data_IF_505535133620
#
_entry.id   IF_505535133620
#
_cell.length_a   1.000
_cell.length_b   1.000
_cell.length_c   1.000
_cell.angle_alpha   90.00
_cell.angle_beta   90.00
_cell.angle_gamma   90.00
#
_symmetry.space_group_name_H-M   'P 1'
#
loop_
_entity.id
_entity.type
_entity.pdbx_description
1 polymer ?
#
# COMPACT_ATOMS: atom_id res chain seq x y z
N UNK A 1 -5.85 19.74 5.82
CA UNK A 1 -5.40 21.41 5.77
C UNK A 1 -4.31 21.12 4.42
N UNK A 2 -4.06 22.15 3.46
CA UNK A 2 -3.61 22.36 2.13
C UNK A 2 -2.52 23.28 2.17
N UNK A 3 -1.20 22.34 1.53
CA UNK A 3 -0.14 22.76 1.39
C UNK A 3 0.81 23.63 0.17
N UNK A 4 -0.35 23.54 -0.82
CA UNK A 4 0.18 23.67 -2.15
C UNK A 4 -0.63 25.11 -2.10
N UNK A 5 -1.30 26.12 -1.34
CA UNK A 5 -1.14 27.28 -0.97
C UNK A 5 -0.06 28.19 0.10
N UNK A 6 0.79 27.47 0.59
CA UNK A 6 1.29 28.13 1.42
C UNK A 6 2.93 28.20 0.93
N UNK A 7 3.70 29.15 1.42
CA UNK A 7 4.63 29.70 1.08
C UNK A 7 5.57 28.52 1.71
N UNK A 8 6.84 27.89 1.29
CA UNK A 8 7.98 27.15 2.20
C UNK A 8 8.08 27.01 3.46
N UNK A 9 8.50 28.99 4.18
CA UNK A 9 8.34 29.23 5.49
C UNK A 9 7.09 29.17 6.28
N UNK A 10 6.12 29.63 5.48
CA UNK A 10 4.93 28.70 6.06
C UNK A 10 4.46 27.17 6.33
N UNK A 11 4.94 26.63 5.46
CA UNK A 11 4.82 25.28 5.69
C UNK A 11 5.58 24.35 6.91
N UNK A 12 7.03 24.87 7.06
CA UNK A 12 8.67 24.65 8.12
C UNK A 12 7.48 25.05 9.17
N UNK A 13 7.12 26.20 9.39
CA UNK A 13 6.40 26.57 10.79
C UNK A 13 5.21 25.32 10.59
N UNK A 14 4.24 25.31 10.27
CA UNK A 14 3.31 24.30 10.44
C UNK A 14 3.29 23.15 10.73
N UNK A 15 4.74 22.09 10.12
CA UNK A 15 4.84 21.18 10.20
C UNK A 15 5.75 21.48 11.37
N UNK A 16 6.20 22.41 12.05
CA UNK A 16 7.03 22.32 12.99
C UNK A 16 8.37 21.66 12.93
N UNK A 17 8.87 21.79 11.96
CA UNK A 17 9.90 21.56 11.41
C UNK A 17 11.44 22.42 10.50
N UNK A 18 12.29 22.17 10.67
CA UNK A 18 13.28 23.26 9.95
C UNK A 18 13.99 22.79 8.61
N UNK A 19 14.67 23.69 7.83
CA UNK A 19 15.68 23.15 6.91
C UNK A 19 17.18 21.49 7.20
N UNK A 20 17.43 21.65 8.35
CA UNK A 20 17.87 20.51 8.98
C UNK A 20 17.84 19.20 9.36
N UNK A 21 16.26 19.32 9.30
CA UNK A 21 15.09 18.09 9.37
C UNK A 21 14.69 18.09 10.99
N UNK A 22 13.79 17.06 11.29
CA UNK A 22 13.91 16.39 12.28
C UNK A 22 14.40 15.73 13.12
N UNK A 23 14.74 15.92 14.60
CA UNK A 23 15.22 15.12 15.06
C UNK A 23 15.02 12.96 14.98
N UNK A 24 15.68 12.57 15.62
CA UNK A 24 15.47 11.22 15.70
C UNK A 24 14.21 11.10 16.49
N UNK A 25 14.07 11.70 17.76
CA UNK A 25 13.67 11.72 18.81
C UNK A 25 11.81 12.18 18.75
N UNK A 26 12.21 13.32 17.99
CA UNK A 26 10.73 13.85 17.33
C UNK A 26 9.83 12.96 16.12
N UNK A 27 11.08 12.43 15.10
CA UNK A 27 10.60 11.63 14.25
C UNK A 27 9.58 10.15 14.72
N UNK A 28 10.40 9.80 16.31
CA UNK A 28 9.64 8.47 16.84
C UNK A 28 8.55 8.52 17.57
N UNK A 29 8.31 9.89 18.48
CA UNK A 29 7.13 10.46 18.65
C UNK A 29 5.85 10.49 18.00
N UNK A 30 6.58 11.21 16.18
CA UNK A 30 5.42 11.52 15.34
C UNK A 30 4.86 10.12 15.07
N UNK A 31 5.95 9.07 14.70
CA UNK A 31 5.46 7.88 13.98
C UNK A 31 4.67 7.12 15.13
N UNK A 32 4.67 6.91 16.55
CA UNK A 32 3.91 6.85 17.35
C UNK A 32 2.43 7.29 17.67
N UNK A 33 2.46 8.83 17.49
CA UNK A 33 1.25 9.21 17.52
C UNK A 33 0.63 9.46 15.68
N UNK A 34 0.93 9.37 14.79
CA UNK A 34 0.57 9.24 13.31
C UNK A 34 0.87 8.08 12.86
N UNK A 35 1.38 7.08 12.80
CA UNK A 35 1.31 5.88 12.82
C UNK A 35 2.11 6.11 11.39
N UNK A 36 2.55 4.02 10.82
CA UNK A 36 3.34 4.45 9.37
C UNK A 36 2.59 5.01 8.42
N UNK A 37 3.59 5.28 8.04
CA UNK A 37 2.98 5.57 6.16
C UNK A 37 2.88 4.97 5.30
N UNK A 38 1.33 4.44 5.26
CA UNK A 38 1.29 3.25 4.39
C UNK A 38 -0.40 3.61 4.14
N UNK A 39 -0.96 2.99 3.16
CA UNK A 39 -1.76 2.81 2.76
C UNK A 39 -2.35 1.91 3.88
N UNK A 40 -3.91 2.10 3.78
CA UNK A 40 -5.20 1.38 4.87
C UNK A 40 -4.78 -0.01 4.35
N UNK A 41 -4.09 -0.95 4.94
CA UNK A 41 -3.93 -2.41 4.22
C UNK A 41 -5.48 -2.99 4.54
N UNK A 42 -6.02 -3.55 3.87
CA UNK A 42 -7.27 -4.21 3.46
C UNK A 42 -6.68 -5.28 4.49
N UNK A 43 -7.89 -5.40 5.54
CA UNK A 43 -7.65 -6.81 6.38
C UNK A 43 -7.72 -8.13 5.34
N UNK A 44 -6.62 -8.60 5.87
CA UNK A 44 -6.47 -9.71 5.13
C UNK A 44 -7.65 -10.74 5.69
N UNK A 45 -7.85 -12.33 4.84
CA UNK A 45 -8.70 -12.98 4.95
C UNK A 45 -7.81 -14.22 6.06
N UNK A 46 -8.04 -14.66 7.08
CA UNK A 46 -7.54 -15.46 7.79
C UNK A 46 -7.67 -16.68 7.65
N UNK A 47 -6.59 -17.38 7.44
CA UNK A 47 -6.84 -19.38 7.11
C UNK A 47 -8.11 -19.68 7.36
N UNK A 48 -8.88 -19.49 8.44
CA UNK A 48 -10.82 -20.25 8.82
C UNK A 48 -11.20 -19.39 7.37
N UNK A 49 -11.21 -18.12 6.75
CA UNK A 49 -12.07 -17.95 5.77
C UNK A 49 -11.36 -18.05 4.29
N UNK A 50 -10.17 -18.35 4.43
CA UNK A 50 -9.79 -18.72 3.56
C UNK A 50 -10.51 -20.51 2.85
N UNK A 51 -9.98 -20.79 3.40
CA UNK A 51 -11.21 -22.39 4.13
C UNK A 51 -12.63 -21.97 3.68
N UNK A 52 -13.28 -21.72 4.03
CA UNK A 52 -15.02 -21.45 4.15
C UNK A 52 -14.95 -20.86 2.61
N UNK A 53 -13.78 -20.32 2.11
CA UNK A 53 -14.02 -19.86 0.90
C UNK A 53 -14.22 -20.92 0.12
N UNK A 54 -13.31 -22.02 0.08
CA UNK A 54 -13.46 -23.27 -0.93
C UNK A 54 -14.87 -23.38 -1.32
N UNK A 55 -15.54 -23.82 -0.02
CA UNK A 55 -16.87 -24.57 -0.37
C UNK A 55 -18.11 -23.09 -1.31
N UNK A 56 -17.47 -22.14 -1.42
CA UNK A 56 -18.26 -21.35 -2.14
C UNK A 56 -17.52 -21.30 -3.64
N UNK A 57 -17.03 -22.54 -4.08
CA UNK A 57 -17.33 -22.88 -5.55
C UNK A 57 -18.27 -23.34 -6.40
N UNK A 58 -18.43 -23.56 -7.24
CA UNK A 58 -19.58 -24.40 -8.42
C UNK A 58 -19.61 -25.49 -8.42
N UNK A 59 -18.25 -25.90 -8.18
CA UNK A 59 -18.11 -27.65 -8.70
C UNK A 59 -18.78 -28.01 -7.10
N UNK A 60 -18.19 -27.63 -5.99
CA UNK A 60 -18.62 -27.91 -4.71
C UNK A 60 -19.57 -28.64 -4.53
N UNK A 61 -20.42 -27.18 -4.71
CA UNK A 61 -22.10 -27.04 -4.97
C UNK A 61 -22.29 -28.24 -5.59
N UNK A 62 -22.06 -28.89 -6.86
CA UNK A 62 -22.18 -29.54 -7.92
C UNK A 62 -22.01 -31.14 -7.18
N UNK A 63 -20.50 -31.39 -6.36
CA UNK A 63 -20.05 -32.70 -5.72
C UNK A 63 -21.01 -32.51 -4.41
N UNK A 64 -21.25 -31.52 -3.64
CA UNK A 64 -22.42 -31.66 -2.95
C UNK A 64 -23.72 -32.39 -3.26
N UNK A 65 -24.19 -32.07 -3.98
CA UNK A 65 -25.35 -32.17 -4.35
C UNK A 65 -25.62 -33.27 -5.26
N UNK A 66 -24.79 -34.05 -6.05
CA UNK A 66 -24.31 -35.30 -6.33
C UNK A 66 -24.47 -36.54 -5.36
N UNK A 67 -23.04 -36.22 -3.92
CA UNK A 67 -23.29 -36.68 -2.91
C UNK A 67 -24.60 -36.91 -2.00
N UNK A 68 -25.40 -36.03 -2.27
CA UNK A 68 -26.78 -36.21 -1.56
C UNK A 68 -27.25 -37.07 -2.61
N UNK A 69 -27.85 -37.01 -3.67
CA UNK A 69 -28.53 -37.86 -4.55
C UNK A 69 -28.00 -39.81 -4.68
N UNK A 70 -26.79 -39.94 -4.40
CA UNK A 70 -26.17 -40.82 -4.44
C UNK A 70 -26.48 -41.49 -3.25
N UNK A 71 -27.05 -40.93 -2.17
CA UNK A 71 -27.31 -41.46 -0.79
C UNK A 71 -27.95 -41.41 -0.69
N UNK A 72 -29.22 -40.64 -1.60
CA UNK A 72 -30.58 -41.01 -1.43
C UNK A 72 -31.41 -42.36 -2.61
N UNK A 73 -30.39 -42.43 -3.40
CA UNK A 73 -30.50 -43.69 -4.12
C UNK A 73 -30.20 -45.05 -3.84
N UNK A 74 -29.34 -45.05 -2.55
CA UNK A 74 -28.99 -45.84 -1.57
C UNK A 74 -27.71 -46.20 -2.32
N UNK A 75 -27.06 -45.61 -3.29
CA UNK A 75 -25.20 -46.07 -3.72
C UNK A 75 -24.11 -45.58 -2.14
N UNK A 76 -24.29 -45.85 -1.62
CA UNK A 76 -23.34 -45.42 -0.30
C UNK A 76 -21.97 -45.70 -0.88
N UNK A 77 -21.34 -46.40 -1.68
CA UNK A 77 -19.98 -46.19 -1.81
C UNK A 77 -19.70 -45.58 -2.98
N UNK A 78 -20.63 -45.00 -3.50
CA UNK A 78 -20.45 -43.88 -4.93
C UNK A 78 -20.68 -42.60 -3.89
N UNK A 79 -21.58 -42.36 -2.94
CA UNK A 79 -21.32 -40.95 -2.47
C UNK A 79 -20.32 -40.71 -1.11
N UNK A 80 -19.78 -42.07 -0.88
CA UNK A 80 -18.22 -41.94 0.17
C UNK A 80 -17.36 -41.38 -0.80
N UNK A 81 -17.26 -41.80 -1.88
CA UNK A 81 -16.01 -41.39 -2.78
C UNK A 81 -16.39 -39.92 -3.69
N UNK A 82 -17.39 -39.47 -3.64
CA UNK A 82 -17.74 -37.89 -4.07
C UNK A 82 -17.10 -37.48 -2.69
N UNK A 83 -17.37 -37.63 -1.37
CA UNK A 83 -17.13 -37.07 -0.49
C UNK A 83 -15.84 -36.71 0.04
N UNK A 84 -15.03 -38.19 -0.43
CA UNK A 84 -13.50 -37.90 -0.29
C UNK A 84 -12.79 -36.89 -1.57
N UNK A 85 -13.53 -37.00 -2.74
CA UNK A 85 -12.97 -35.80 -3.91
C UNK A 85 -13.26 -34.77 -3.11
N UNK A 86 -14.66 -34.74 -2.59
CA UNK A 86 -14.94 -33.00 -2.27
C UNK A 86 -14.07 -32.57 -1.28
N UNK A 87 -13.28 -33.07 0.22
CA UNK A 87 -12.94 -33.37 0.87
C UNK A 87 -11.41 -33.03 0.26
N UNK A 88 -10.90 -33.80 -0.39
CA UNK A 88 -9.45 -33.54 -1.19
C UNK A 88 -9.42 -32.36 -1.89
N UNK A 89 -10.29 -31.85 -2.60
CA UNK A 89 -10.38 -30.69 -3.64
C UNK A 89 -10.04 -29.47 -2.50
N UNK A 90 -11.54 -29.53 -1.18
CA UNK A 90 -11.00 -28.77 -0.42
C UNK A 90 -9.75 -28.29 0.26
N UNK A 91 -9.41 -29.11 0.53
CA UNK A 91 -8.13 -29.02 1.23
C UNK A 91 -7.14 -28.55 0.25
N UNK A 92 -7.18 -29.37 -1.13
CA UNK A 92 -5.87 -28.69 -2.03
C UNK A 92 -6.24 -27.30 -2.02
N UNK A 93 -7.40 -26.71 -2.88
CA UNK A 93 -7.47 -25.87 -2.69
C UNK A 93 -7.22 -24.67 -1.73
N UNK A 94 -7.48 -24.76 0.31
CA UNK A 94 -7.17 -24.13 0.41
C UNK A 94 -5.37 -24.18 0.65
N UNK A 95 -4.92 -24.91 0.75
CA UNK A 95 -3.42 -25.38 0.64
C UNK A 95 -2.80 -24.14 -0.65
N UNK A 96 -3.05 -24.52 -1.78
CA UNK A 96 -2.83 -23.69 -3.21
C UNK A 96 -2.86 -21.84 -2.84
N UNK A 97 -4.28 -21.99 -2.55
CA UNK A 97 -4.35 -20.39 -2.06
C UNK A 97 -3.43 -19.83 -0.45
N UNK A 98 -3.47 -20.65 0.53
CA UNK A 98 -2.92 -19.64 1.25
C UNK A 98 -1.18 -19.81 1.07
N UNK A 99 -0.60 -20.40 -0.19
CA UNK A 99 0.64 -20.55 -0.84
C UNK A 99 0.28 -19.44 -1.89
N UNK A 100 -0.04 -19.18 -1.99
CA UNK A 100 -0.11 -18.15 -2.96
C UNK A 100 -0.50 -16.40 -1.95
N UNK A 101 -1.30 -16.70 -1.69
CA UNK A 101 -0.83 -15.23 -0.58
C UNK A 101 -0.26 -15.22 0.38
N UNK A 102 0.69 -16.22 0.96
CA UNK A 102 2.00 -16.08 1.19
C UNK A 102 3.26 -15.30 0.67
N UNK A 103 2.78 -16.45 -0.83
CA UNK A 103 4.10 -15.84 -1.92
C UNK A 103 3.70 -13.98 -2.05
N UNK A 104 2.64 -13.50 -2.41
CA UNK A 104 2.26 -12.12 -2.84
C UNK A 104 2.88 -11.31 -0.99
N UNK A 105 2.44 -12.32 -0.27
CA UNK A 105 2.93 -11.19 0.99
C UNK A 105 4.37 -11.20 1.27
N UNK A 106 5.19 -12.37 0.66
CA UNK A 106 6.44 -11.90 0.44
C UNK A 106 7.25 -10.77 -0.22
N UNK A 107 6.71 -10.76 -1.71
CA UNK A 107 6.77 -10.29 -2.70
C UNK A 107 6.75 -8.56 -2.24
N UNK A 108 5.67 -8.52 -1.19
CA UNK A 108 4.76 -7.50 -1.03
C UNK A 108 6.20 -6.44 -0.30
N UNK A 109 6.88 -7.42 0.77
CA UNK A 109 7.84 -7.14 1.71
C UNK A 109 9.41 -6.54 0.78
N UNK A 110 9.87 -7.09 -0.09
CA UNK A 110 10.94 -6.84 -1.06
C UNK A 110 10.65 -6.08 -1.27
N UNK A 111 9.55 -5.15 -1.91
CA UNK A 111 9.35 -3.98 -2.62
C UNK A 111 9.11 -3.13 -1.85
N UNK A 112 9.83 -2.98 -0.39
CA UNK A 112 9.77 -1.71 0.72
C UNK A 112 10.09 -0.44 -0.36
N UNK A 113 9.59 0.38 -0.26
CA UNK A 113 10.02 1.56 -0.79
C UNK A 113 11.21 2.40 -0.13
N UNK A 114 12.49 2.53 0.34
CA UNK A 114 13.67 2.92 0.52
C UNK A 114 13.55 4.83 0.27
N UNK A 115 13.63 5.72 1.12
CA UNK A 115 14.11 7.06 0.48
C UNK A 115 15.23 7.67 1.35
N UNK A 116 15.05 8.84 1.04
CA UNK A 116 16.24 9.97 1.45
C UNK A 116 15.41 10.77 2.56
N UNK A 117 15.98 11.24 3.64
CA UNK A 117 15.37 11.80 4.50
C UNK A 117 16.54 12.80 5.38
N UNK A 118 16.10 13.83 5.55
CA UNK A 118 17.19 14.76 6.44
C UNK A 118 16.58 14.47 8.33
N UNK A 119 17.61 14.17 9.02
CA UNK A 119 17.33 14.38 9.95
C UNK A 119 18.80 14.19 10.74
N UNK A 120 18.72 15.21 12.04
CA UNK A 120 19.65 15.84 12.78
C UNK A 120 21.10 16.56 11.96
N UNK A 121 20.04 17.06 11.25
CA UNK A 121 21.20 17.80 10.01
C UNK A 121 22.13 16.29 9.15
N UNK A 122 21.78 15.47 9.10
CA UNK A 122 22.32 14.34 8.22
C UNK A 122 21.19 13.59 7.06
N UNK A 123 21.85 13.70 5.93
CA UNK A 123 20.79 12.25 5.32
C UNK A 123 21.10 11.16 5.30
N UNK A 124 19.62 10.47 5.66
CA UNK A 124 20.09 9.01 6.29
C UNK A 124 18.91 8.45 4.92
N UNK A 125 19.09 7.01 4.64
CA UNK A 125 17.84 5.93 4.33
C UNK A 125 17.47 5.77 5.01
N UNK A 126 15.92 5.85 5.13
CA UNK A 126 15.07 4.93 6.28
C UNK A 126 13.78 4.39 4.45
N UNK A 127 12.98 3.09 5.62
CA UNK A 127 11.85 2.70 4.56
C UNK A 127 10.90 3.91 4.37
N UNK A 128 10.08 4.12 3.72
CA UNK A 128 9.46 5.00 3.10
C UNK A 128 7.81 4.86 4.45
N UNK A 129 8.02 3.59 4.77
CA UNK A 129 6.94 3.54 6.05
C UNK A 129 6.79 4.16 7.34
N UNK A 130 8.47 4.78 7.46
CA UNK A 130 8.51 5.31 8.67
C UNK A 130 8.60 7.09 8.44
N UNK A 131 8.37 7.52 7.38
CA UNK A 131 8.35 8.78 7.22
C UNK A 131 7.19 9.13 8.21
N UNK A 132 7.23 10.69 8.64
CA UNK A 132 6.23 11.68 9.11
C UNK A 132 6.03 12.81 8.87
N UNK A 133 5.11 13.57 9.09
CA UNK A 133 4.57 14.84 8.67
C UNK A 133 5.86 15.47 9.36
N UNK A 134 6.31 16.42 8.45
CA UNK A 134 7.77 17.01 9.16
C UNK A 134 8.68 16.72 8.62
N UNK A 135 9.28 15.47 7.96
CA UNK A 135 10.41 15.27 7.81
C UNK A 135 10.83 15.89 6.38
N UNK A 136 11.99 16.05 5.94
CA UNK A 136 12.61 16.42 4.60
C UNK A 136 13.17 15.50 4.55
N UNK A 137 12.42 15.24 3.04
CA UNK A 137 12.84 14.35 1.78
C UNK A 137 13.77 14.38 1.12
N UNK A 138 14.83 14.16 0.59
CA UNK A 138 15.91 14.45 -0.80
C UNK A 138 15.59 13.25 -1.41
N UNK A 139 14.80 14.04 -3.00
CA UNK A 139 14.15 13.15 -4.20
C UNK A 139 15.34 13.10 -5.58
N UNK A 140 16.19 12.21 -5.88
CA UNK A 140 17.00 11.97 -7.29
C UNK A 140 16.15 11.48 -8.16
N UNK A 141 16.93 11.75 -9.25
CA UNK A 141 16.06 10.58 -10.65
C UNK A 141 16.12 10.05 -10.64
N UNK A 142 14.95 9.15 -10.78
CA UNK A 142 14.29 7.58 -10.66
C UNK A 142 13.98 7.38 -9.53
N UNK A 143 13.73 8.13 -8.40
CA UNK A 143 12.94 8.44 -7.13
C UNK A 143 11.17 8.11 -7.49
N UNK A 144 11.26 7.17 -7.32
CA UNK A 144 9.45 7.22 -6.54
C UNK A 144 9.15 8.18 -5.37
N UNK A 145 8.09 9.01 -5.29
CA UNK A 145 7.58 10.04 -4.85
C UNK A 145 6.72 8.81 -3.45
N UNK A 146 7.36 8.82 -2.15
CA UNK A 146 6.92 8.30 -1.07
C UNK A 146 5.68 8.58 -0.35
N UNK A 147 5.09 10.04 -0.58
CA UNK A 147 4.10 10.71 0.31
C UNK A 147 3.68 11.96 -0.26
N UNK A 148 2.58 12.26 -0.10
CA UNK A 148 2.14 13.74 -0.10
C UNK A 148 3.54 15.04 0.33
N UNK A 149 4.12 15.24 -0.45
CA UNK A 149 5.42 16.19 -0.44
C UNK A 149 5.15 18.07 -1.17
N UNK A 150 5.69 18.95 0.42
CA UNK A 150 5.54 20.45 -0.40
C UNK A 150 7.11 20.63 -0.90
N UNK A 151 7.19 21.33 -2.27
CA UNK A 151 8.63 21.51 -2.42
C UNK A 151 9.25 22.37 -1.98
N UNK A 152 10.10 22.64 -0.93
CA UNK A 152 10.80 23.13 -0.54
C UNK A 152 12.33 23.95 -1.52
N UNK A 153 12.80 23.05 -2.21
CA UNK A 153 13.93 23.44 -2.79
C UNK A 153 13.80 22.04 -4.35
N UNK A 154 13.74 23.19 -5.43
CA UNK A 154 13.81 22.17 -6.85
C UNK A 154 15.33 23.07 -7.49
N UNK A 155 15.80 21.77 -8.13
CA UNK A 155 16.70 21.67 -9.43
C UNK A 155 16.18 21.40 -10.68
N UNK A 156 15.57 21.79 -11.35
CA UNK A 156 15.03 21.22 -12.71
C UNK A 156 14.12 20.20 -12.30
N UNK A 157 13.44 20.06 -11.30
CA UNK A 157 12.44 18.73 -11.04
C UNK A 157 11.59 18.57 -12.28
N UNK A 158 11.75 17.10 -12.61
CA UNK A 158 9.77 16.55 -13.24
C UNK A 158 8.98 15.40 -12.58
N UNK A 159 7.99 15.34 -12.82
CA UNK A 159 7.89 14.38 -12.34
C UNK A 159 6.92 13.79 -13.17
N UNK A 160 6.84 12.26 -13.25
CA UNK A 160 5.55 11.35 -14.18
C UNK A 160 4.27 10.93 -13.25
N UNK A 161 3.67 11.96 -13.99
CA UNK A 161 2.30 11.90 -13.00
C UNK A 161 0.70 10.60 -13.90
N UNK A 162 1.64 10.38 -15.02
CA UNK A 162 0.86 9.45 -15.87
C UNK A 162 -0.29 8.12 -15.03
N UNK A 163 0.16 8.00 -13.92
CA UNK A 163 -0.80 7.02 -13.32
C UNK A 163 -1.97 8.19 -12.34
N UNK A 164 -1.89 9.21 -12.42
CA UNK A 164 -2.90 10.35 -12.16
C UNK A 164 -3.61 11.44 -12.82
N UNK A 165 -3.18 11.35 -13.75
CA UNK A 165 -3.64 12.11 -15.03
C UNK A 165 -3.84 11.47 -16.12
N UNK A 166 -3.08 10.65 -16.38
CA UNK A 166 -3.30 9.98 -18.11
C UNK A 166 -2.61 10.41 -18.93
N UNK A 167 -1.76 11.61 -18.30
CA UNK A 167 -1.09 12.25 -19.41
C UNK A 167 0.71 11.65 -19.32
N UNK A 168 1.02 11.07 -20.50
CA UNK A 168 2.27 10.93 -20.28
C UNK A 168 3.47 11.70 -20.83
N UNK A 169 3.04 13.55 -20.05
CA UNK A 169 4.45 13.97 -20.58
C UNK A 169 5.01 14.64 -19.14
N UNK A 170 6.18 14.35 -19.23
CA UNK A 170 6.59 14.83 -17.84
C UNK A 170 6.32 16.28 -17.07
N UNK A 171 6.28 16.57 -16.33
CA UNK A 171 5.44 18.24 -15.47
C UNK A 171 6.50 18.61 -14.20
N UNK A 172 6.91 19.71 -15.35
CA UNK A 172 7.92 20.36 -14.34
C UNK A 172 7.42 20.94 -12.97
N UNK A 173 8.18 21.05 -11.84
CA UNK A 173 7.76 21.46 -10.23
C UNK A 173 8.55 22.24 -10.29
N UNK A 174 7.80 23.41 -9.05
CA UNK A 174 8.17 24.27 -8.39
C UNK A 174 7.87 24.35 -7.20
N UNK A 175 8.58 25.49 -6.55
CA UNK A 175 8.41 26.02 -4.94
C UNK A 175 6.91 27.12 -5.12
N UNK A 176 7.33 27.80 -5.95
CA UNK A 176 5.98 28.95 -5.42
C UNK A 176 4.75 28.50 -5.51
N UNK A 177 4.03 29.17 -4.43
CA UNK A 177 3.16 29.37 -3.77
C UNK A 177 1.50 28.86 -5.26
N UNK A 178 0.43 28.38 -4.68
CA UNK A 178 -0.57 27.96 -5.84
C UNK A 178 -1.83 28.69 -5.24
N UNK A 179 -2.55 28.91 -5.91
CA UNK A 179 -4.21 29.29 -5.49
C UNK A 179 -4.71 28.33 -5.16
N UNK A 180 -5.58 28.61 -3.93
CA UNK A 180 -6.14 27.90 -2.97
C UNK A 180 -7.21 26.30 -3.84
N UNK A 181 -7.58 26.83 -4.53
CA UNK A 181 -8.59 26.27 -5.73
C UNK A 181 -8.17 25.36 -6.56
N UNK A 182 -6.39 25.73 -6.65
CA UNK A 182 -6.34 24.77 -7.89
C UNK A 182 -6.52 23.25 -7.57
N UNK A 183 -6.52 22.79 -8.55
CA UNK A 183 -7.10 21.15 -9.14
C UNK A 183 -5.52 20.35 -8.28
N UNK A 184 -6.12 19.38 -7.80
CA UNK A 184 -4.73 18.22 -7.88
C UNK A 184 -3.65 17.98 -8.65
N UNK A 185 -4.78 17.81 -10.15
CA UNK A 185 -3.81 17.38 -11.45
C UNK A 185 -2.55 18.61 -11.65
N UNK A 186 -3.22 19.68 -11.39
CA UNK A 186 -2.16 20.90 -11.57
C UNK A 186 -1.74 22.02 -10.88
N UNK A 187 -1.34 20.87 -9.47
CA UNK A 187 -0.74 21.41 -8.34
C UNK A 187 0.46 20.76 -8.77
N UNK A 188 1.95 21.76 -8.97
CA UNK A 188 3.04 21.68 -9.62
C UNK A 188 3.96 21.61 -8.51
N UNK A 189 3.61 22.27 -6.73
CA UNK A 189 4.53 22.59 -5.94
C UNK A 189 4.69 21.66 -4.73
#
# INVERSE_FOLDING_TARGET
MFFHDKSVKETLDLTATHEYGLTNEEAARRTAEYGPNELVKEKRDGPLKIFIRQFHDALIYILIIATIVSFMVGERVDAYIILIILIFNAVFGFIQEYKAEKAIDLLKKLTTLKTKVIRDNKQVEISSSKIVPGDIIVLESGDKVPADLRLIEVNNLQTDEASLTGESNPITKTINSLVRSTPLAERKN
#
